data_IF_362158467306
#
_entry.id   IF_362158467306
#
_cell.length_a   1.000
_cell.length_b   1.000
_cell.length_c   1.000
_cell.angle_alpha   90.00
_cell.angle_beta   90.00
_cell.angle_gamma   90.00
#
_symmetry.space_group_name_H-M   'P 1'
#
loop_
_entity.id
_entity.type
_entity.pdbx_description
1 polymer ?
#
# COMPACT_ATOMS: atom_id res chain seq x y z
N UNK A 1 6.17 2.12 26.16
CA UNK A 1 5.06 1.40 25.74
C UNK A 1 4.66 0.61 27.50
N UNK A 2 3.16 0.68 27.84
CA UNK A 2 2.75 0.65 28.97
C UNK A 2 3.31 -1.29 29.31
N UNK A 3 2.97 -1.52 30.69
CA UNK A 3 2.92 -2.84 31.06
C UNK A 3 1.13 -3.20 30.83
N UNK A 4 1.54 -4.17 29.80
CA UNK A 4 0.02 -5.04 29.40
C UNK A 4 -0.98 -4.90 30.99
N UNK A 5 -0.95 -5.62 31.74
CA UNK A 5 -1.86 -5.56 33.22
C UNK A 5 -2.58 -3.99 33.58
N UNK A 6 -1.37 -2.94 33.75
CA UNK A 6 -1.52 -1.34 33.74
C UNK A 6 -2.39 -0.64 32.81
N UNK A 7 -2.55 -1.56 31.54
CA UNK A 7 -3.49 -0.89 30.22
C UNK A 7 -4.51 -2.07 30.38
N UNK A 8 -4.67 -3.47 30.90
CA UNK A 8 -5.90 -3.47 31.48
C UNK A 8 -6.86 -2.55 31.90
N UNK A 9 -5.89 -2.13 33.70
CA UNK A 9 -7.01 -1.64 34.68
C UNK A 9 -6.86 -0.24 34.35
N UNK A 10 -6.25 0.22 33.33
CA UNK A 10 -6.61 1.64 32.67
C UNK A 10 -8.00 1.47 32.50
N UNK A 11 -8.04 0.59 31.37
CA UNK A 11 -9.22 0.60 30.47
C UNK A 11 -10.80 0.21 31.42
N UNK A 12 -10.19 -1.54 32.11
CA UNK A 12 -11.06 -1.64 32.89
C UNK A 12 -12.02 -0.38 33.49
N UNK A 13 -10.91 0.67 33.74
CA UNK A 13 -11.50 1.77 34.94
C UNK A 13 -12.24 2.91 33.99
N UNK A 14 -11.99 2.87 32.62
CA UNK A 14 -12.45 3.76 31.87
C UNK A 14 -14.11 3.32 31.69
N UNK A 15 -14.01 1.89 31.43
CA UNK A 15 -15.30 1.35 31.19
C UNK A 15 -16.26 1.16 32.20
N UNK A 16 -15.68 1.45 33.33
CA UNK A 16 -16.57 1.44 34.77
C UNK A 16 -16.82 -0.05 35.15
N UNK A 17 -16.14 -1.39 34.36
CA UNK A 17 -16.20 -2.55 35.05
C UNK A 17 -15.44 -2.85 36.41
N UNK A 18 -15.76 -3.71 37.03
CA UNK A 18 -15.35 -4.65 38.27
C UNK A 18 -14.24 -5.78 37.70
N UNK A 19 -13.49 -5.97 38.84
CA UNK A 19 -12.31 -7.22 38.38
C UNK A 19 -12.88 -8.20 38.33
N UNK A 20 -14.34 -8.73 39.24
CA UNK A 20 -15.56 -9.43 38.91
C UNK A 20 -16.27 -9.78 37.55
N UNK A 21 -16.24 -8.66 36.98
CA UNK A 21 -16.99 -8.70 35.26
C UNK A 21 -16.75 -9.67 34.48
N UNK A 22 -15.37 -9.94 34.42
CA UNK A 22 -14.62 -10.60 33.36
C UNK A 22 -14.73 -11.86 33.42
N UNK A 23 -15.29 -12.83 32.29
CA UNK A 23 -15.46 -14.22 32.25
C UNK A 23 -14.82 -15.52 32.45
N UNK A 24 -13.81 -15.33 32.10
CA UNK A 24 -12.96 -16.29 31.64
C UNK A 24 -11.55 -16.16 32.86
N UNK A 25 -11.66 -15.10 33.76
CA UNK A 25 -10.29 -15.11 34.42
C UNK A 25 -11.16 -14.50 36.17
N UNK A 26 -10.47 -15.16 36.92
CA UNK A 26 -10.95 -14.82 38.02
C UNK A 26 -10.60 -13.74 38.65
N UNK A 27 -11.48 -12.69 39.82
CA UNK A 27 -10.97 -11.31 40.21
C UNK A 27 -9.82 -11.63 40.52
N UNK A 28 -9.15 -12.62 41.45
CA UNK A 28 -7.64 -12.86 41.78
C UNK A 28 -6.71 -12.80 40.85
N UNK A 29 -7.22 -13.35 39.57
CA UNK A 29 -6.50 -13.84 38.40
C UNK A 29 -6.29 -11.90 38.05
N UNK A 30 -7.43 -11.35 37.38
CA UNK A 30 -7.43 -10.28 37.09
C UNK A 30 -6.62 -9.11 38.30
N UNK A 31 -6.98 -8.98 39.55
CA UNK A 31 -5.91 -8.05 40.52
C UNK A 31 -4.64 -8.48 40.33
N UNK A 32 -4.13 -9.81 40.29
CA UNK A 32 -2.28 -10.35 39.92
C UNK A 32 -2.33 -9.82 38.76
N UNK A 33 -2.76 -10.04 37.72
CA UNK A 33 -2.66 -9.34 36.26
C UNK A 33 -2.31 -7.75 36.34
N UNK A 34 -3.06 -7.15 36.82
CA UNK A 34 -3.67 -5.55 36.72
C UNK A 34 -1.99 -4.95 37.94
N UNK A 35 -1.89 -5.48 38.89
CA UNK A 35 -0.56 -5.28 39.56
C UNK A 35 0.91 -5.58 39.06
N UNK A 36 0.96 -6.59 37.56
CA UNK A 36 2.37 -6.93 36.29
C UNK A 36 2.72 -7.54 37.96
N UNK A 37 2.17 -8.61 38.58
CA UNK A 37 2.82 -9.96 38.85
C UNK A 37 3.18 -11.08 38.35
N UNK A 38 1.58 -11.30 37.58
CA UNK A 38 1.70 -12.30 36.41
C UNK A 38 1.59 -12.14 35.62
N UNK A 39 2.20 -12.98 34.40
CA UNK A 39 2.94 -12.16 33.02
C UNK A 39 1.19 -13.14 31.79
N UNK A 40 0.31 -12.40 31.07
CA UNK A 40 -0.98 -12.98 30.69
C UNK A 40 -0.03 -13.75 29.26
N UNK A 41 -1.13 -14.70 29.69
CA UNK A 41 -0.86 -15.27 27.84
C UNK A 41 -2.05 -14.94 26.89
N UNK A 42 -1.84 -14.65 25.47
CA UNK A 42 -2.45 -14.04 24.41
C UNK A 42 -3.64 -14.69 24.56
N UNK A 43 -4.19 -15.89 24.84
CA UNK A 43 -5.80 -16.39 24.91
C UNK A 43 -6.47 -15.78 26.22
N UNK A 44 -5.92 -15.92 27.35
CA UNK A 44 -6.55 -14.87 28.28
C UNK A 44 -6.47 -13.31 28.30
N UNK A 45 -5.56 -12.48 27.23
CA UNK A 45 -5.44 -11.54 26.96
C UNK A 45 -6.97 -11.27 25.91
N UNK A 46 -7.18 -12.35 24.99
CA UNK A 46 -8.23 -11.57 23.85
C UNK A 46 -9.70 -12.18 24.40
N UNK A 47 -9.38 -13.16 25.56
CA UNK A 47 -10.60 -13.17 26.40
C UNK A 47 -11.11 -11.75 27.23
N UNK A 48 -10.31 -11.18 27.78
CA UNK A 48 -10.28 -10.26 28.65
C UNK A 48 -10.55 -8.72 27.66
N UNK A 49 -10.06 -8.97 26.57
CA UNK A 49 -10.32 -7.93 25.43
C UNK A 49 -11.35 -8.15 24.99
N UNK A 50 -11.98 -8.97 24.80
CA UNK A 50 -13.82 -9.89 24.30
C UNK A 50 -14.54 -9.17 25.22
N UNK A 51 -14.26 -9.11 26.22
CA UNK A 51 -15.12 -8.80 28.28
C UNK A 51 -15.26 -7.04 27.40
N UNK A 52 -14.05 -6.68 27.30
CA UNK A 52 -14.13 -5.29 26.76
C UNK A 52 -14.83 -4.42 25.84
N UNK A 53 -15.25 -5.89 24.60
CA UNK A 53 -15.52 -5.71 23.53
C UNK A 53 -14.40 -4.43 22.39
N UNK A 54 -13.15 -5.05 22.68
CA UNK A 54 -12.19 -4.24 22.15
C UNK A 54 -11.31 -4.97 21.02
N UNK A 55 -10.84 -4.39 19.90
CA UNK A 55 -9.81 -5.33 19.49
C UNK A 55 -8.39 -5.25 19.53
N UNK A 56 -7.28 -6.33 19.95
CA UNK A 56 -6.23 -6.11 20.17
C UNK A 56 -5.16 -5.34 19.54
N UNK A 57 -5.61 -4.17 18.22
CA UNK A 57 -5.16 -3.41 17.95
C UNK A 57 -5.43 -2.19 18.53
N UNK A 58 -6.22 -1.82 19.09
CA UNK A 58 -6.89 -0.42 19.51
C UNK A 58 -5.97 -0.69 21.85
N UNK A 59 -5.93 -2.36 21.88
CA UNK A 59 -5.49 -2.25 22.71
C UNK A 59 -4.46 -1.69 22.84
N UNK A 60 -3.50 -2.12 21.67
CA UNK A 60 -1.75 -1.83 21.94
C UNK A 60 -1.82 -0.04 21.37
N UNK A 61 -2.96 -0.03 20.57
CA UNK A 61 -2.46 1.88 20.20
C UNK A 61 -2.81 2.54 21.87
N UNK A 62 -3.85 1.95 22.67
CA UNK A 62 -3.48 2.93 24.33
C UNK A 62 -2.93 2.44 25.06
N UNK A 63 -1.87 0.94 24.90
CA UNK A 63 -1.07 0.70 25.71
C UNK A 63 0.34 1.92 25.48
N UNK A 64 0.53 2.00 24.20
CA UNK A 64 1.53 3.28 23.02
C UNK A 64 1.27 4.20 23.43
N UNK A 65 0.17 5.01 24.70
CA UNK A 65 -0.42 5.91 25.17
C UNK A 65 -0.98 6.59 23.85
N UNK A 66 -1.39 6.34 22.87
CA UNK A 66 -2.51 6.55 21.56
C UNK A 66 -1.36 7.11 20.76
N UNK A 67 -0.89 6.35 20.37
CA UNK A 67 0.45 6.27 19.70
C UNK A 67 0.46 4.21 18.77
N UNK A 68 0.72 4.68 17.40
CA UNK A 68 1.10 3.38 16.61
C UNK A 68 2.48 3.00 16.91
N UNK A 69 2.99 1.87 16.73
CA UNK A 69 4.45 1.53 16.84
C UNK A 69 5.24 2.33 15.69
N UNK A 70 6.58 3.33 15.69
CA UNK A 70 7.51 3.63 15.27
C UNK A 70 7.76 2.94 13.65
N UNK A 71 7.51 1.39 13.08
CA UNK A 71 7.44 0.89 11.60
C UNK A 71 5.98 1.29 11.21
N UNK A 72 4.88 1.19 12.56
CA UNK A 72 3.41 0.78 11.83
C UNK A 72 2.74 2.31 11.24
N UNK A 73 3.51 3.33 12.22
CA UNK A 73 3.24 5.07 12.12
C UNK A 73 4.19 4.64 10.38
N UNK A 74 5.21 4.84 9.94
CA UNK A 74 6.06 4.81 8.97
C UNK A 74 5.15 4.09 7.41
N UNK A 75 4.53 2.84 7.41
CA UNK A 75 3.72 1.80 6.87
C UNK A 75 2.55 2.60 6.71
N UNK A 76 1.82 3.19 7.58
CA UNK A 76 1.12 4.04 7.55
C UNK A 76 0.76 4.88 6.52
N UNK A 77 2.00 6.31 7.19
CA UNK A 77 2.50 7.16 6.54
C UNK A 77 2.46 6.56 4.75
N UNK A 78 3.60 5.98 4.36
CA UNK A 78 3.72 5.33 3.55
C UNK A 78 2.34 5.12 2.26
N UNK A 79 1.04 4.16 3.53
CA UNK A 79 0.24 3.53 2.64
C UNK A 79 -0.49 5.04 2.79
N UNK A 80 -0.84 5.92 3.50
CA UNK A 80 -1.90 7.63 3.25
C UNK A 80 -1.31 8.29 2.14
N UNK A 81 0.23 7.92 1.14
CA UNK A 81 0.68 9.47 0.75
C UNK A 81 -0.42 8.87 -1.15
N UNK A 82 -1.46 9.57 -0.98
CA UNK A 82 -2.20 8.98 -1.45
C UNK A 82 -2.53 9.18 -3.58
N UNK A 83 -1.29 10.08 -3.75
CA UNK A 83 -0.35 10.21 -5.12
C UNK A 83 0.96 10.14 -4.94
N UNK A 84 1.33 8.96 -5.41
CA UNK A 84 2.59 9.30 -6.01
C UNK A 84 3.48 10.24 -6.81
N UNK A 85 2.57 11.01 -7.52
CA UNK A 85 3.06 12.52 -8.16
C UNK A 85 3.73 13.35 -7.20
N UNK A 86 3.56 13.39 -6.20
CA UNK A 86 3.81 14.26 -4.53
C UNK A 86 5.34 14.46 -4.16
N UNK A 87 6.14 14.96 -5.22
CA UNK A 87 7.67 14.63 -4.97
C UNK A 87 8.17 14.93 -3.42
N UNK A 88 7.04 16.04 -2.85
CA UNK A 88 7.67 17.17 -1.84
C UNK A 88 7.73 15.52 -0.83
N UNK A 89 6.21 15.01 -0.68
CA UNK A 89 5.75 14.08 0.39
C UNK A 89 6.61 12.77 0.51
N UNK A 90 7.05 12.48 -0.90
CA UNK A 90 8.36 11.27 -0.84
C UNK A 90 9.48 11.63 -0.97
N UNK A 91 10.21 12.98 -0.83
CA UNK A 91 11.40 13.14 0.17
C UNK A 91 11.32 12.88 0.89
N UNK A 92 10.39 13.48 2.16
CA UNK A 92 9.66 14.09 3.30
C UNK A 92 9.69 12.09 4.04
N UNK A 93 9.19 11.19 3.52
CA UNK A 93 9.04 9.84 3.87
C UNK A 93 10.52 9.15 3.95
N UNK A 94 11.22 9.20 2.69
CA UNK A 94 12.87 8.78 2.56
C UNK A 94 13.08 9.48 3.50
N UNK A 95 13.07 10.34 4.07
CA UNK A 95 14.00 11.31 5.37
C UNK A 95 14.08 10.22 6.38
N UNK A 96 12.50 10.09 6.53
CA UNK A 96 11.80 9.32 7.92
C UNK A 96 12.29 7.99 7.82
N UNK A 97 12.30 7.52 6.92
CA UNK A 97 12.34 5.95 6.73
C UNK A 97 14.26 5.57 6.88
N UNK A 98 15.14 6.61 6.42
CA UNK A 98 16.15 6.39 6.15
C UNK A 98 16.68 6.99 8.21
N UNK A 99 16.09 8.00 8.56
CA UNK A 99 16.44 8.00 10.11
C UNK A 99 15.61 6.82 11.17
N UNK A 100 14.89 6.39 10.59
CA UNK A 100 14.34 5.19 11.21
C UNK A 100 15.24 4.38 11.03
N UNK A 101 15.85 3.70 9.95
CA UNK A 101 16.60 2.78 9.81
C UNK A 101 18.39 2.82 10.41
N UNK A 102 18.32 4.15 10.62
CA UNK A 102 19.42 4.62 11.42
C UNK A 102 19.32 3.92 13.16
N UNK A 103 18.27 4.19 13.54
CA UNK A 103 18.22 4.05 15.09
C UNK A 103 17.51 2.30 14.77
N UNK A 104 17.39 1.72 13.45
CA UNK A 104 16.45 0.32 13.55
C UNK A 104 17.08 -0.40 11.96
N UNK A 105 18.30 -0.99 11.99
CA UNK A 105 18.95 -1.49 10.95
C UNK A 105 18.61 -2.87 10.45
N UNK A 106 17.83 -3.13 11.64
CA UNK A 106 17.67 -4.82 10.77
C UNK A 106 16.09 -4.69 10.58
N UNK A 107 15.17 -3.41 10.87
CA UNK A 107 14.10 -3.64 10.30
C UNK A 107 14.14 -3.64 8.74
N UNK A 108 13.40 -5.03 8.29
CA UNK A 108 13.37 -5.23 6.74
C UNK A 108 12.13 -4.38 6.28
N UNK A 109 11.04 -4.43 6.67
CA UNK A 109 10.14 -3.80 6.42
C UNK A 109 10.54 -2.09 6.26
N UNK A 110 10.92 -1.10 7.27
CA UNK A 110 11.39 -0.43 7.27
C UNK A 110 12.70 0.31 5.50
N UNK A 111 13.34 -0.89 5.95
CA UNK A 111 13.96 -1.19 4.35
C UNK A 111 13.35 -1.08 3.44
N UNK A 112 12.50 -2.20 3.06
CA UNK A 112 12.17 -2.46 1.88
C UNK A 112 10.86 -0.99 1.49
N UNK A 113 10.59 -0.27 2.45
CA UNK A 113 9.44 0.89 2.10
C UNK A 113 9.99 1.88 1.62
N UNK A 114 11.66 2.17 1.98
CA UNK A 114 12.56 3.10 1.51
C UNK A 114 13.08 2.67 -0.35
N UNK A 115 13.30 1.84 -0.49
CA UNK A 115 13.69 0.92 -1.44
C UNK A 115 12.43 1.29 -2.42
N UNK A 116 11.39 0.94 -1.97
CA UNK A 116 9.60 1.19 -2.77
C UNK A 116 9.63 2.90 -3.09
N UNK A 117 10.29 3.81 -1.81
CA UNK A 117 10.12 4.92 -2.24
C UNK A 117 10.90 6.10 -3.10
N UNK A 118 12.57 5.28 -3.42
CA UNK A 118 13.16 5.47 -3.85
C UNK A 118 13.26 5.21 -4.94
N UNK A 119 12.51 4.26 -5.77
CA UNK A 119 12.32 3.67 -6.76
C UNK A 119 10.93 4.10 -7.21
N UNK A 120 9.84 4.92 -6.61
CA UNK A 120 9.13 5.80 -6.85
C UNK A 120 9.46 6.98 -7.43
N UNK A 121 10.56 7.34 -6.54
CA UNK A 121 10.86 8.57 -6.91
C UNK A 121 11.49 8.88 -8.17
N UNK A 122 12.18 8.28 -8.17
CA UNK A 122 13.40 7.66 -9.53
C UNK A 122 12.35 7.62 -10.82
N UNK A 123 11.45 6.90 -10.88
CA UNK A 123 10.68 6.36 -12.00
C UNK A 123 10.05 7.80 -12.23
N UNK A 124 9.52 8.38 -11.20
CA UNK A 124 8.76 9.77 -11.41
C UNK A 124 9.63 11.00 -12.17
N UNK A 125 10.74 10.90 -11.84
CA UNK A 125 11.77 12.15 -11.84
C UNK A 125 12.07 11.74 -13.77
N UNK A 126 12.19 10.30 -13.97
CA UNK A 126 12.70 10.00 -15.81
C UNK A 126 11.39 9.91 -16.18
N UNK A 127 10.50 9.59 -15.55
CA UNK A 127 9.53 9.55 -16.80
C UNK A 127 9.61 7.99 -17.55
N UNK A 128 10.01 6.94 -16.22
CA UNK A 128 10.32 6.03 -17.17
C UNK A 128 10.45 4.64 -15.82
N UNK A 129 10.02 3.20 -16.33
CA UNK A 129 10.19 2.29 -15.66
C UNK A 129 12.06 1.57 -15.47
N UNK A 130 12.43 1.92 -16.64
CA UNK A 130 13.93 1.68 -16.91
C UNK A 130 14.84 2.52 -15.93
N UNK A 131 14.72 1.69 -14.38
CA UNK A 131 15.36 2.50 -13.58
C UNK A 131 16.51 1.55 -12.53
N UNK A 132 17.62 1.52 -12.75
CA UNK A 132 18.49 0.74 -11.65
C UNK A 132 18.24 0.64 -10.08
N UNK A 133 17.63 -0.59 -9.59
CA UNK A 133 17.30 -0.50 -8.29
C UNK A 133 18.54 -1.78 -7.92
N UNK A 134 19.51 -2.48 -7.70
CA UNK A 134 19.91 -3.88 -7.19
C UNK A 134 19.47 -3.97 -5.95
N UNK A 135 18.95 -3.13 -5.18
CA UNK A 135 18.73 -3.40 -3.55
C UNK A 135 17.04 -3.94 -4.38
N UNK A 136 16.51 -3.53 -4.80
CA UNK A 136 14.66 -4.47 -5.22
C UNK A 136 15.38 -5.84 -5.70
N UNK A 137 16.11 -5.86 -6.41
CA UNK A 137 16.71 -7.76 -6.70
C UNK A 137 17.46 -8.79 -5.26
N UNK A 138 17.84 -7.01 -4.35
CA UNK A 138 17.55 -8.05 -3.12
C UNK A 138 16.62 -8.46 -2.61
N UNK A 139 15.76 -7.11 -2.24
CA UNK A 139 14.56 -7.52 -1.87
C UNK A 139 13.96 -9.06 -2.55
N UNK A 140 13.52 -8.95 -3.99
CA UNK A 140 13.48 -10.05 -4.59
C UNK A 140 13.94 -11.65 -3.75
N UNK A 141 15.39 -11.83 -4.07
CA UNK A 141 16.10 -12.15 -3.75
C UNK A 141 15.53 -13.01 -2.33
N UNK A 142 15.19 -12.27 -1.06
CA UNK A 142 14.66 -12.39 0.30
C UNK A 142 13.43 -12.86 0.47
N UNK A 143 12.09 -12.33 -0.50
CA UNK A 143 11.12 -12.71 -0.35
C UNK A 143 10.76 -13.89 -1.40
N UNK A 144 11.62 -14.11 -2.31
CA UNK A 144 10.95 -15.26 -3.51
C UNK A 144 11.19 -16.79 -2.94
N UNK A 145 11.96 -17.16 -1.74
CA UNK A 145 12.57 -18.04 -1.04
C UNK A 145 11.20 -18.73 0.01
N UNK A 146 10.50 -17.65 0.06
CA UNK A 146 9.48 -17.88 1.32
C UNK A 146 8.18 -18.98 0.52
N UNK A 147 7.98 -19.66 1.26
CA UNK A 147 6.74 -20.40 0.83
C UNK A 147 5.00 -19.50 0.37
N UNK A 148 4.86 -18.41 1.81
CA UNK A 148 3.95 -17.85 1.33
C UNK A 148 4.31 -16.16 1.72
N UNK A 149 3.03 -15.28 1.53
CA UNK A 149 3.40 -13.96 1.61
C UNK A 149 2.28 -13.32 2.72
N UNK A 150 2.61 -12.84 3.75
CA UNK A 150 1.95 -11.82 4.13
C UNK A 150 1.50 -10.66 3.40
N UNK A 151 0.43 -10.09 3.69
CA UNK A 151 0.25 -8.80 3.47
C UNK A 151 1.20 -8.09 3.02
N UNK A 152 1.95 -7.94 4.24
CA UNK A 152 3.17 -7.15 3.90
C UNK A 152 4.37 -7.20 2.71
N UNK A 153 4.08 -8.21 2.29
CA UNK A 153 5.13 -8.91 1.06
C UNK A 153 4.06 -8.44 -0.23
N UNK A 154 3.54 -8.95 -0.44
CA UNK A 154 2.21 -8.85 -1.30
C UNK A 154 2.63 -7.29 -1.31
N UNK A 155 1.89 -6.46 -0.53
CA UNK A 155 2.34 -5.20 -0.76
C UNK A 155 3.34 -4.56 -1.08
N UNK A 156 4.33 -4.72 -0.39
CA UNK A 156 5.88 -4.05 -1.06
C UNK A 156 6.05 -4.77 -2.38
N UNK A 157 6.01 -6.11 -2.54
CA UNK A 157 6.08 -6.50 -4.08
C UNK A 157 5.53 -5.77 -5.45
N UNK A 158 3.68 -5.35 -4.77
CA UNK A 158 3.31 -4.96 -5.66
C UNK A 158 3.46 -3.16 -6.55
N UNK A 159 4.42 -3.02 -5.35
CA UNK A 159 5.35 -1.84 -5.63
C UNK A 159 6.49 -1.42 -6.08
N UNK A 160 7.20 -2.83 -6.15
CA UNK A 160 8.39 -3.02 -6.70
C UNK A 160 8.51 -3.69 -8.29
N UNK A 161 7.35 -4.31 -8.64
CA UNK A 161 7.45 -5.18 -9.63
C UNK A 161 7.58 -4.74 -10.88
N UNK A 162 7.33 -3.58 -10.87
CA UNK A 162 8.20 -2.44 -12.42
C UNK A 162 9.34 -2.08 -12.52
N UNK A 163 10.44 -2.31 -11.55
CA UNK A 163 11.38 -2.14 -11.95
C UNK A 163 12.33 -3.54 -12.70
N UNK A 164 11.69 -4.88 -12.55
CA UNK A 164 11.85 -5.68 -12.93
C UNK A 164 11.83 -5.92 -14.63
N UNK A 165 12.79 -6.87 -15.21
CA UNK A 165 12.56 -7.29 -16.99
C UNK A 165 11.44 -7.53 -17.00
N UNK A 166 10.96 -7.72 -18.07
CA UNK A 166 9.02 -8.20 -18.74
C UNK A 166 9.23 -9.74 -18.02
N UNK A 167 9.46 -10.68 -18.06
CA UNK A 167 9.69 -12.13 -17.65
C UNK A 167 9.63 -12.28 -16.42
N UNK A 168 10.08 -11.78 -15.78
CA UNK A 168 10.90 -11.61 -14.45
C UNK A 168 9.94 -10.84 -13.57
N UNK A 169 9.46 -10.08 -14.08
CA UNK A 169 7.99 -9.17 -13.61
C UNK A 169 6.53 -9.89 -13.81
N UNK A 170 6.29 -10.51 -14.98
CA UNK A 170 5.24 -11.23 -14.77
C UNK A 170 5.28 -12.19 -14.21
N UNK A 171 6.33 -12.83 -13.64
CA UNK A 171 5.96 -14.16 -13.02
C UNK A 171 6.10 -13.30 -11.32
N UNK A 172 5.93 -12.10 -10.94
CA UNK A 172 5.98 -11.70 -9.39
C UNK A 172 4.93 -11.21 -9.93
N UNK A 173 4.13 -10.83 -10.98
CA UNK A 173 2.59 -10.38 -10.76
C UNK A 173 1.85 -10.99 -10.79
N UNK A 174 2.02 -12.28 -11.37
CA UNK A 174 1.22 -13.85 -11.57
C UNK A 174 1.18 -14.42 -9.69
N UNK A 175 2.63 -14.23 -8.72
CA UNK A 175 2.62 -14.77 -7.51
C UNK A 175 2.22 -13.67 -6.67
N UNK A 176 1.89 -12.23 -7.23
CA UNK A 176 1.17 -11.25 -6.36
C UNK A 176 -0.13 -11.57 -6.29
N UNK A 177 -0.62 -11.97 -7.53
CA UNK A 177 -2.56 -12.03 -7.65
C UNK A 177 -2.48 -13.24 -6.68
N UNK A 178 -2.12 -14.32 -6.95
CA UNK A 178 -2.51 -15.68 -6.17
C UNK A 178 -2.30 -15.40 -4.60
N UNK A 179 -1.38 -14.62 -4.36
CA UNK A 179 -0.92 -14.26 -2.84
C UNK A 179 -2.25 -13.16 -2.16
N UNK A 180 -2.19 -12.18 -2.76
CA UNK A 180 -3.34 -11.52 -2.93
C UNK A 180 -4.29 -11.64 -2.75
N UNK A 181 -5.12 -12.84 -3.34
CA UNK A 181 -6.53 -13.54 -3.33
C UNK A 181 -7.05 -13.70 -1.70
N UNK A 182 -5.72 -14.09 -0.73
CA UNK A 182 -6.07 -14.22 0.74
C UNK A 182 -6.72 -13.04 1.51
N UNK A 183 -5.80 -11.39 0.78
CA UNK A 183 -6.55 -10.69 1.36
C UNK A 183 -7.80 -9.69 1.36
N UNK A 184 -7.66 -10.21 0.09
CA UNK A 184 -9.01 -9.02 -0.22
C UNK A 184 -10.42 -8.97 0.75
N UNK A 185 -10.69 -9.98 1.49
CA UNK A 185 -11.51 -9.45 2.55
C UNK A 185 -10.87 -8.75 3.54
N UNK A 186 -9.99 -9.01 3.93
CA UNK A 186 -9.12 -8.35 5.08
C UNK A 186 -8.81 -7.17 4.72
N UNK A 187 -8.60 -6.31 3.12
CA UNK A 187 -8.49 -5.08 2.57
C UNK A 187 -9.69 -4.02 2.56
N UNK A 188 -10.80 -4.79 2.35
CA UNK A 188 -11.89 -4.88 1.70
C UNK A 188 -11.87 -3.22 1.47
N UNK A 189 -11.49 -2.12 2.58
CA UNK A 189 -11.61 -1.05 2.88
C UNK A 189 -10.83 0.13 2.03
N UNK A 190 -8.97 -0.63 1.50
CA UNK A 190 -8.27 0.12 0.77
C UNK A 190 -8.62 -0.52 -0.80
N UNK A 191 -8.94 -1.36 -1.03
CA UNK A 191 -9.01 -1.96 -2.64
C UNK A 191 -7.92 -2.00 -3.34
N UNK A 192 -7.21 -2.27 -3.26
CA UNK A 192 -5.48 -2.42 -3.43
C UNK A 192 -5.50 -3.18 -4.31
N UNK A 193 -6.10 -4.29 -4.78
CA UNK A 193 -6.74 -4.98 -6.00
C UNK A 193 -7.18 -4.02 -7.59
N UNK A 194 -8.28 -2.53 -7.38
CA UNK A 194 -8.10 -1.85 -8.35
C UNK A 194 -7.01 -0.84 -8.84
N UNK A 195 -6.07 -0.64 -7.63
CA UNK A 195 -4.91 -0.06 -7.94
C UNK A 195 -4.00 -1.23 -8.70
N UNK A 196 -3.29 -1.94 -7.63
CA UNK A 196 -2.44 -2.81 -8.56
C UNK A 196 -2.84 -3.36 -10.35
N UNK A 197 -4.07 -3.70 -10.60
CA UNK A 197 -4.39 -4.11 -11.78
C UNK A 197 -4.00 -2.47 -12.58
N UNK A 198 -4.49 -1.62 -12.12
CA UNK A 198 -3.89 -0.73 -12.95
C UNK A 198 -2.29 -0.03 -13.16
N UNK A 199 -2.11 -0.28 -12.02
CA UNK A 199 -0.10 -0.13 -12.01
C UNK A 199 0.53 -1.59 -13.28
N UNK A 200 -0.26 -2.32 -13.20
CA UNK A 200 0.27 -3.44 -13.89
C UNK A 200 0.02 -2.93 -15.74
N UNK A 201 -1.33 -2.80 -15.65
CA UNK A 201 -1.27 -2.49 -17.15
C UNK A 201 -0.93 -1.40 -17.53
N UNK A 202 -0.65 -0.34 -17.05
CA UNK A 202 0.16 0.32 -16.92
C UNK A 202 1.78 0.17 -17.33
N UNK A 203 2.56 -0.57 -16.29
CA UNK A 203 3.91 -1.82 -16.79
C UNK A 203 3.83 -1.99 -18.49
N UNK A 204 2.78 -2.79 -18.36
CA UNK A 204 2.91 -3.70 -19.80
C UNK A 204 2.95 -2.73 -20.91
N UNK A 205 1.81 -1.47 -20.81
CA UNK A 205 2.10 -0.59 -21.88
C UNK A 205 3.32 0.14 -21.89
N UNK A 206 4.30 0.54 -20.98
CA UNK A 206 5.69 1.11 -21.09
C UNK A 206 6.29 -0.53 -21.63
N UNK A 207 6.08 -1.63 -21.74
CA UNK A 207 7.37 -2.37 -21.96
C UNK A 207 6.02 -2.67 -23.79
N UNK A 208 5.59 -2.17 -24.49
CA UNK A 208 4.75 -2.68 -25.84
C UNK A 208 4.39 -3.92 -25.65
N UNK A 209 4.04 -4.06 -24.53
CA UNK A 209 2.82 -5.40 -24.71
C UNK A 209 1.33 -5.07 -24.08
N UNK A 210 0.84 -4.64 -25.18
CA UNK A 210 -0.35 -3.87 -25.59
C UNK A 210 -1.38 -4.64 -25.27
N UNK A 211 -1.75 -6.25 -25.41
CA UNK A 211 -2.83 -7.05 -25.15
C UNK A 211 -2.63 -7.37 -23.48
N UNK A 212 -1.26 -7.18 -23.18
CA UNK A 212 -1.35 -7.88 -21.18
C UNK A 212 -2.00 -6.54 -20.94
N UNK A 213 -1.04 -5.05 -21.55
CA UNK A 213 -1.45 -3.74 -20.62
C UNK A 213 -3.44 -3.30 -20.79
N UNK A 214 -3.61 -3.77 -21.86
CA UNK A 214 -5.47 -3.69 -22.11
C UNK A 214 -6.12 -4.81 -21.05
N UNK A 215 -5.44 -6.09 -21.12
CA UNK A 215 -6.15 -7.11 -20.15
C UNK A 215 -5.81 -6.76 -18.57
N UNK A 216 -4.97 -6.27 -18.05
CA UNK A 216 -5.03 -6.08 -17.16
C UNK A 216 -6.04 -4.33 -16.58
N UNK A 217 -5.80 -3.64 -17.82
CA UNK A 217 -6.85 -2.46 -17.37
C UNK A 217 -8.17 -2.54 -17.35
N UNK A 218 -8.47 -3.34 -18.43
CA UNK A 218 -10.08 -4.34 -17.82
C UNK A 218 -10.63 -4.92 -16.97
N UNK A 219 -9.17 -5.62 -16.25
CA UNK A 219 -9.64 -5.42 -15.01
C UNK A 219 -9.96 -4.95 -13.55
N UNK A 220 -9.20 -3.61 -13.76
CA UNK A 220 -9.04 -2.96 -12.88
C UNK A 220 -10.44 -2.08 -13.11
N UNK A 221 -11.33 -1.89 -14.04
CA UNK A 221 -12.22 -1.01 -13.98
C UNK A 221 -13.71 -1.67 -13.22
N UNK A 222 -13.82 -2.82 -13.60
CA UNK A 222 -15.38 -3.22 -12.73
C UNK A 222 -15.12 -3.05 -11.07
N UNK A 223 -13.61 -3.12 -11.10
CA UNK A 223 -13.45 -2.62 -9.71
C UNK A 223 -13.18 -0.91 -8.89
N UNK A 224 -12.73 -0.25 -10.09
CA UNK A 224 -13.20 0.83 -9.74
C UNK A 224 -14.04 1.46 -9.99
N UNK A 225 -15.66 1.08 -10.35
CA UNK A 225 -16.64 1.06 -10.57
C UNK A 225 -17.50 0.65 -9.06
N UNK A 226 -17.11 -0.48 -8.79
CA UNK A 226 -17.47 -0.70 -7.74
C UNK A 226 -17.30 -0.13 -6.18
N UNK A 227 -16.25 0.05 -6.29
CA UNK A 227 -15.59 1.24 -4.99
C UNK A 227 -15.46 2.36 -5.24
N UNK A 228 -15.80 2.91 -6.12
CA UNK A 228 -16.03 4.21 -6.33
C UNK A 228 -14.49 4.88 -6.18
N UNK A 229 -13.83 4.39 -7.19
CA UNK A 229 -12.59 5.06 -7.17
C UNK A 229 -12.26 5.72 -8.89
N UNK A 230 -12.79 7.15 -9.21
CA UNK A 230 -12.98 7.22 -10.05
C UNK A 230 -11.41 8.32 -10.30
N UNK A 231 -11.11 8.71 -9.74
CA UNK A 231 -9.74 9.33 -9.98
C UNK A 231 -8.61 7.58 -10.69
N UNK A 232 -8.86 6.69 -10.16
CA UNK A 232 -7.83 5.09 -11.04
C UNK A 232 -8.70 5.03 -12.03
N UNK A 233 -10.17 5.22 -12.28
CA UNK A 233 -10.52 5.05 -13.10
C UNK A 233 -10.52 6.22 -14.56
N UNK A 234 -10.71 7.26 -13.78
CA UNK A 234 -10.20 7.90 -15.46
C UNK A 234 -8.60 7.66 -16.05
N UNK A 235 -7.34 7.43 -14.70
CA UNK A 235 -6.32 7.03 -15.30
C UNK A 235 -6.13 5.74 -15.85
N UNK A 236 -6.95 4.92 -15.89
CA UNK A 236 -7.34 3.53 -16.34
C UNK A 236 -7.84 4.27 -17.94
N UNK A 237 -8.83 4.56 -18.27
CA UNK A 237 -9.48 4.93 -19.45
C UNK A 237 -8.31 5.49 -20.05
N UNK A 238 -7.44 6.62 -19.72
CA UNK A 238 -6.85 7.40 -20.54
C UNK A 238 -5.72 6.24 -20.82
N UNK A 239 -5.07 5.31 -20.05
CA UNK A 239 -4.14 4.59 -21.32
C UNK A 239 -4.96 3.27 -21.78
N UNK A 240 -5.79 3.03 -21.71
CA UNK A 240 -6.91 2.70 -22.46
C UNK A 240 -6.35 2.91 -24.09
N UNK A 241 -6.89 4.40 -23.72
CA UNK A 241 -6.72 5.33 -25.00
C UNK A 241 -5.57 5.44 -25.48
N UNK A 242 -4.58 5.76 -24.63
CA UNK A 242 -2.99 5.95 -24.87
C UNK A 242 -2.39 4.19 -25.68
N UNK A 243 -3.13 2.95 -25.67
CA UNK A 243 -2.92 1.92 -26.36
C UNK A 243 -3.53 2.03 -27.80
N UNK A 244 -4.77 2.35 -27.41
CA UNK A 244 -5.27 2.45 -28.96
C UNK A 244 -5.10 3.55 -29.37
N UNK A 245 -4.60 4.35 -29.48
CA UNK A 245 -3.52 5.31 -30.38
C UNK A 245 -2.17 5.06 -30.64
N UNK A 246 -1.68 3.42 -29.89
CA UNK A 246 -0.18 3.39 -30.04
C UNK A 246 -0.57 1.99 -31.52
N UNK A 247 -1.87 1.78 -30.98
CA UNK A 247 -2.48 0.41 -32.27
C UNK A 247 -2.82 1.35 -33.42
N UNK A 248 -2.55 2.77 -33.67
CA UNK A 248 -3.71 3.40 -35.04
C UNK A 248 -4.87 4.05 -34.65
N UNK A 249 -5.55 4.04 -33.71
CA UNK A 249 -6.49 4.74 -33.62
C UNK A 249 -6.47 5.87 -33.72
N UNK A 250 -6.23 7.15 -33.63
CA UNK A 250 -5.90 8.36 -34.05
C UNK A 250 -6.41 9.51 -33.18
N UNK A 251 -8.15 8.64 -33.11
CA UNK A 251 -9.24 9.26 -32.41
C UNK A 251 -9.25 9.52 -30.70
N UNK A 252 -7.98 8.46 -30.59
CA UNK A 252 -8.30 8.06 -29.34
C UNK A 252 -7.45 9.13 -28.56
N UNK A 253 -6.76 9.94 -29.44
CA UNK A 253 -6.39 11.13 -28.76
C UNK A 253 -7.20 12.12 -28.01
N UNK A 254 -8.27 12.13 -28.71
CA UNK A 254 -9.82 12.70 -27.83
C UNK A 254 -9.90 12.34 -26.64
N UNK A 255 -10.13 11.20 -26.27
CA UNK A 255 -10.43 10.42 -24.52
C UNK A 255 -9.34 10.98 -24.06
N UNK A 256 -8.33 10.83 -24.33
CA UNK A 256 -7.16 11.33 -23.51
C UNK A 256 -6.76 12.54 -23.00
N UNK A 257 -7.17 13.50 -23.50
CA UNK A 257 -7.69 14.93 -23.70
C UNK A 257 -8.95 15.18 -22.78
N UNK A 258 -9.60 14.43 -22.48
CA UNK A 258 -10.82 14.17 -21.82
C UNK A 258 -10.47 13.84 -20.10
N UNK A 259 -9.86 12.98 -20.09
CA UNK A 259 -9.12 12.21 -19.11
C UNK A 259 -8.08 13.38 -18.51
N UNK A 260 -7.77 14.23 -18.96
CA UNK A 260 -6.84 15.44 -18.25
C UNK A 260 -7.54 16.23 -18.04
N UNK A 261 -8.67 17.14 -18.19
CA UNK A 261 -9.38 17.45 -18.19
C UNK A 261 -10.49 17.75 -17.13
N UNK A 262 -10.94 16.27 -17.07
CA UNK A 262 -11.39 16.03 -15.78
C UNK A 262 -10.73 15.38 -14.92
N UNK A 263 -9.56 15.22 -14.39
CA UNK A 263 -8.17 15.47 -13.04
C UNK A 263 -8.18 17.43 -13.45
N UNK A 264 -8.39 18.20 -14.59
CA UNK A 264 -8.49 19.17 -13.61
C UNK A 264 -9.56 19.89 -13.13
N UNK A 265 -10.63 19.43 -13.88
CA UNK A 265 -12.03 19.44 -13.04
C UNK A 265 -12.44 18.57 -11.95
N UNK A 266 -11.90 17.86 -11.63
CA UNK A 266 -11.30 16.78 -10.10
C UNK A 266 -10.27 17.79 -9.00
N UNK A 267 -9.80 18.99 -9.70
CA UNK A 267 -9.08 20.09 -8.74
C UNK A 267 -7.52 19.28 -8.44
N UNK A 268 -7.12 18.41 -9.79
CA UNK A 268 -6.12 17.36 -9.42
C UNK A 268 -4.68 18.10 -10.79
N UNK A 269 -4.43 19.00 -10.52
CA UNK A 269 -3.68 19.71 -11.73
C UNK A 269 -2.41 18.56 -11.50
N UNK A 270 -2.11 17.84 -10.67
CA UNK A 270 -0.97 17.02 -10.68
C UNK A 270 -0.82 16.12 -11.41
N UNK A 271 -1.88 15.28 -11.31
CA UNK A 271 -2.51 14.10 -11.86
C UNK A 271 -2.65 14.82 -13.63
N UNK A 272 -3.00 15.60 -13.88
CA UNK A 272 -3.73 15.93 -15.23
C UNK A 272 -1.96 16.27 -16.04
N UNK A 273 -0.86 16.97 -15.09
CA UNK A 273 0.59 16.99 -15.69
C UNK A 273 1.09 16.06 -15.57
N UNK A 274 0.56 14.82 -14.74
CA UNK A 274 1.53 13.31 -14.61
C UNK A 274 0.96 12.66 -16.23
N UNK A 275 -0.29 12.62 -16.51
CA UNK A 275 -0.58 11.81 -17.56
C UNK A 275 -0.48 12.27 -18.66
N UNK A 276 -0.20 13.79 -19.13
CA UNK A 276 0.06 14.50 -20.07
C UNK A 276 1.98 14.07 -20.50
N UNK A 277 2.29 14.14 -19.09
CA UNK A 277 3.78 13.44 -19.07
C UNK A 277 4.19 12.15 -19.74
N UNK A 278 3.23 11.19 -19.24
CA UNK A 278 2.99 9.87 -19.40
C UNK A 278 2.43 10.13 -21.04
N UNK A 279 1.53 10.77 -21.57
CA UNK A 279 1.25 10.57 -23.19
C UNK A 279 3.00 11.45 -24.04
N UNK A 280 3.39 12.38 -23.55
CA UNK A 280 4.45 12.69 -24.46
C UNK A 280 5.91 11.86 -23.93
N UNK A 281 6.06 10.69 -23.41
CA UNK A 281 6.95 9.56 -23.19
C UNK A 281 6.72 8.70 -24.35
N UNK A 282 5.13 8.44 -24.92
CA UNK A 282 5.22 8.21 -26.14
C UNK A 282 5.32 8.43 -27.13
N UNK A 283 4.68 9.93 -26.62
CA UNK A 283 4.52 10.48 -28.25
C UNK A 283 5.25 12.18 -28.41
N UNK A 284 6.66 12.01 -28.07
CA UNK A 284 8.08 13.05 -27.80
C UNK A 284 7.62 14.00 -28.85
N UNK A 285 7.10 13.83 -29.70
CA UNK A 285 6.64 14.77 -31.23
C UNK A 285 5.21 16.17 -31.19
N UNK A 286 4.62 15.41 -30.35
CA UNK A 286 2.98 15.74 -29.94
C UNK A 286 2.60 16.21 -28.81
N UNK A 287 3.21 17.44 -28.03
CA UNK A 287 2.22 18.32 -27.37
C UNK A 287 0.96 18.14 -27.09
N UNK A 288 0.26 17.89 -26.35
CA UNK A 288 -1.35 17.44 -25.90
C UNK A 288 -1.28 18.99 -26.43
N UNK A 289 -2.47 19.21 -27.06
CA UNK A 289 -2.88 20.45 -27.27
C UNK A 289 -4.51 20.90 -27.08
#
# INVERSE_FOLDING_TARGET
MKAIGKTIRQIRLIKSMKQKDFSEVSQAGIANIESSRKNITLDKLISILDDFGMSLREFEYIRNDYKLSPTDNLFLDFTNVKNSVDRVQGKKLLTQLSSHLEEYPTDFIAYCLYIVEDVILKITAQNSYNIESPEAFEIWSILYGRSAWTYQEVYIMSKLFFVFPVELGTSMIDRIEREMANYVDFLKDIHFDATFYTNVGKYYTHQNQFMLGKKYLNQALPLCEKYDRVIIENDVYAYLAIIDYLEGNMEAEAEVLDCVNRFHAMRKPDLAEDLESDWNTFFKEKVLN
#
